data_IF_008208615771
#
_entry.id   IF_008208615771
#
_cell.length_a   1.000
_cell.length_b   1.000
_cell.length_c   1.000
_cell.angle_alpha   90.00
_cell.angle_beta   90.00
_cell.angle_gamma   90.00
#
_symmetry.space_group_name_H-M   'P 1'
#
loop_
_entity.id
_entity.type
_entity.pdbx_description
1 polymer ?
#
# COMPACT_ATOMS: atom_id res chain seq x y z
N UNK A 1 3.64 -14.51 9.09
CA UNK A 1 4.10 -14.22 8.58
C UNK A 1 5.44 -13.82 10.03
N UNK A 2 5.67 -13.95 10.57
CA UNK A 2 6.95 -13.29 11.53
C UNK A 2 7.72 -13.17 11.22
N UNK A 3 8.79 -13.24 10.39
CA UNK A 3 9.40 -12.28 9.72
C UNK A 3 9.73 -12.27 8.09
N UNK A 4 9.79 -10.92 7.63
CA UNK A 4 9.91 -9.78 6.88
C UNK A 4 11.25 -10.37 6.38
N UNK A 5 11.10 -10.87 5.29
CA UNK A 5 12.46 -11.71 4.42
C UNK A 5 13.25 -9.92 4.15
N UNK A 6 14.49 -10.15 4.41
CA UNK A 6 15.01 -8.61 3.80
C UNK A 6 15.66 -8.53 2.31
N UNK A 7 14.66 -7.13 2.13
CA UNK A 7 14.63 -6.62 1.05
C UNK A 7 16.11 -5.97 0.72
N UNK A 8 16.68 -6.23 -0.71
CA UNK A 8 17.87 -5.49 -0.65
C UNK A 8 17.64 -4.14 -0.99
N UNK A 9 18.59 -3.43 -0.21
CA UNK A 9 18.52 -1.80 -0.47
C UNK A 9 18.73 -1.56 -1.92
N UNK A 10 17.69 -0.65 -2.47
CA UNK A 10 17.96 -0.48 -3.74
C UNK A 10 19.18 0.67 -3.68
N UNK A 11 20.45 0.32 -4.06
CA UNK A 11 21.67 1.17 -4.09
C UNK A 11 21.91 2.41 -4.99
N UNK A 12 21.18 3.63 -5.03
CA UNK A 12 20.76 5.00 -6.29
C UNK A 12 22.34 5.29 -6.44
N UNK A 13 22.85 4.92 -7.16
CA UNK A 13 24.66 5.16 -8.13
C UNK A 13 24.00 7.00 -8.18
N UNK A 14 24.83 7.54 -7.09
CA UNK A 14 24.96 9.34 -7.34
C UNK A 14 25.98 9.40 -8.46
N UNK A 15 25.62 10.09 -9.24
CA UNK A 15 26.36 10.58 -10.48
C UNK A 15 28.05 10.88 -10.07
N UNK A 16 29.04 10.62 -10.49
CA UNK A 16 30.31 10.80 -9.94
C UNK A 16 30.56 12.45 -10.79
N UNK A 17 29.82 12.86 -11.54
CA UNK A 17 30.00 14.52 -12.01
C UNK A 17 28.02 15.10 -11.95
N UNK A 18 28.68 16.36 -11.24
CA UNK A 18 27.64 17.06 -11.13
C UNK A 18 27.49 17.31 -13.20
N UNK A 19 26.22 17.27 -12.76
CA UNK A 19 25.48 17.83 -14.59
C UNK A 19 24.25 18.62 -14.08
N UNK A 20 24.76 20.05 -14.54
CA UNK A 20 23.89 20.96 -14.30
C UNK A 20 22.47 21.37 -15.01
N UNK A 21 22.46 20.69 -16.13
CA UNK A 21 21.15 20.27 -17.55
C UNK A 21 20.67 19.82 -16.53
N UNK A 22 20.68 18.88 -15.75
CA UNK A 22 19.72 17.70 -15.29
C UNK A 22 19.30 18.01 -13.78
N UNK A 23 20.02 18.56 -13.64
CA UNK A 23 19.39 19.40 -12.12
C UNK A 23 18.34 20.27 -11.60
N UNK A 24 17.83 21.21 -12.60
CA UNK A 24 16.27 22.00 -12.99
C UNK A 24 15.37 21.00 -12.81
N UNK A 25 15.42 19.94 -13.45
CA UNK A 25 14.07 18.89 -13.68
C UNK A 25 14.17 17.84 -12.25
N UNK A 26 15.50 17.67 -12.19
CA UNK A 26 15.66 16.89 -11.21
C UNK A 26 15.13 16.97 -9.29
N UNK A 27 15.72 18.66 -9.29
CA UNK A 27 15.19 19.41 -7.92
C UNK A 27 13.32 19.45 -7.83
N UNK A 28 12.97 19.71 -9.03
CA UNK A 28 11.63 20.16 -9.65
C UNK A 28 10.81 18.33 -9.41
N UNK A 29 11.60 17.74 -9.55
CA UNK A 29 11.05 16.06 -9.23
C UNK A 29 10.91 15.31 -7.69
N UNK A 30 12.21 16.18 -7.32
CA UNK A 30 11.91 15.67 -5.93
C UNK A 30 11.30 16.53 -4.78
N UNK A 31 11.47 18.07 -5.75
CA UNK A 31 10.28 18.64 -4.26
C UNK A 31 8.74 18.38 -4.75
N UNK A 32 8.40 18.29 -6.33
CA UNK A 32 6.74 17.30 -6.26
C UNK A 32 6.60 16.34 -5.22
N UNK A 33 7.54 15.34 -4.91
CA UNK A 33 7.16 14.33 -5.17
C UNK A 33 6.64 13.32 -5.47
N UNK A 34 7.19 13.04 -6.50
CA UNK A 34 6.91 12.40 -7.64
C UNK A 34 7.29 11.00 -7.47
N UNK A 35 8.37 10.88 -7.33
CA UNK A 35 9.40 9.37 -6.77
C UNK A 35 9.16 8.68 -5.47
N UNK A 36 7.85 9.11 -4.68
CA UNK A 36 6.85 8.58 -3.82
C UNK A 36 5.65 7.65 -4.25
N UNK A 37 6.15 7.16 -5.38
CA UNK A 37 5.39 5.77 -5.73
C UNK A 37 4.70 5.14 -4.30
N UNK A 38 3.78 5.79 -3.64
CA UNK A 38 2.88 4.78 -2.80
C UNK A 38 2.51 3.44 -3.00
N UNK A 39 3.62 2.79 -2.40
CA UNK A 39 3.83 1.27 -2.41
C UNK A 39 2.47 0.44 -1.91
N UNK A 40 1.40 1.09 -1.10
CA UNK A 40 0.72 1.20 -0.26
C UNK A 40 -1.06 1.11 -1.36
N UNK A 41 -1.04 0.59 -2.18
CA UNK A 41 -2.33 0.48 -2.62
C UNK A 41 -2.86 -0.78 -1.16
N UNK A 42 -3.13 -0.36 0.13
CA UNK A 42 -4.04 -1.07 0.96
C UNK A 42 -4.56 -1.97 0.23
N UNK A 43 -4.65 -3.29 -0.17
CA UNK A 43 -5.76 -3.80 -0.64
C UNK A 43 -6.21 -3.56 0.47
N UNK A 44 -7.67 -3.03 -0.04
CA UNK A 44 -8.82 -2.53 0.77
C UNK A 44 -9.36 -4.26 1.04
N UNK A 45 -9.51 -4.32 2.74
CA UNK A 45 -10.22 -5.89 3.05
C UNK A 45 -12.04 -5.63 2.18
N UNK A 46 -12.20 -7.05 1.70
CA UNK A 46 -12.87 -7.02 0.34
C UNK A 46 -14.26 -7.10 1.54
N UNK A 47 -14.85 -5.90 0.93
CA UNK A 47 -16.52 -5.48 1.70
C UNK A 47 -17.55 -6.43 1.79
N UNK A 48 -16.79 -7.54 1.11
CA UNK A 48 -17.65 -9.38 1.10
C UNK A 48 -17.68 -9.44 2.35
N UNK A 49 -16.51 -9.65 2.58
CA UNK A 49 -16.16 -10.31 4.08
C UNK A 49 -17.67 -10.03 5.46
N UNK A 50 -17.47 -8.36 5.04
CA UNK A 50 -18.57 -7.54 6.17
C UNK A 50 -19.81 -7.85 5.55
N UNK A 51 -19.80 -8.13 4.74
CA UNK A 51 -21.22 -8.84 3.39
C UNK A 51 -21.57 -10.38 4.20
N UNK A 52 -20.68 -11.05 4.25
CA UNK A 52 -20.75 -12.47 4.31
C UNK A 52 -21.36 -13.13 6.22
N UNK A 53 -20.57 -11.46 6.91
CA UNK A 53 -20.66 -11.58 8.03
C UNK A 53 -21.81 -11.20 8.76
N UNK A 54 -22.13 -10.38 8.08
CA UNK A 54 -23.69 -9.56 8.59
C UNK A 54 -24.83 -10.77 8.68
N UNK A 55 -24.89 -11.13 7.24
CA UNK A 55 -25.89 -12.23 6.57
C UNK A 55 -25.67 -13.68 7.70
N UNK A 56 -24.94 -13.86 8.22
CA UNK A 56 -24.71 -14.70 9.33
C UNK A 56 -25.00 -14.40 10.65
N UNK A 57 -24.82 -13.43 10.98
CA UNK A 57 -25.20 -13.10 12.39
C UNK A 57 -27.07 -13.06 12.27
N UNK A 58 -27.45 -12.29 11.19
CA UNK A 58 -29.04 -12.93 10.38
C UNK A 58 -29.94 -14.04 10.94
N UNK A 59 -28.61 -14.63 10.57
CA UNK A 59 -29.05 -16.12 10.00
C UNK A 59 -29.34 -16.81 11.46
N UNK A 60 -28.21 -16.42 12.04
CA UNK A 60 -28.15 -17.39 13.81
C UNK A 60 -29.41 -16.62 14.64
N UNK A 61 -29.29 -14.95 14.77
CA UNK A 61 -30.52 -14.39 15.35
C UNK A 61 -31.60 -15.18 15.13
N UNK A 62 -32.16 -15.09 13.63
CA UNK A 62 -33.45 -16.05 13.50
C UNK A 62 -34.24 -17.49 13.52
N UNK A 63 -32.72 -18.25 13.29
CA UNK A 63 -32.66 -19.66 14.00
C UNK A 63 -32.97 -19.56 15.77
N UNK A 64 -32.43 -18.93 16.52
CA UNK A 64 -31.73 -18.88 17.89
C UNK A 64 -32.61 -18.21 18.34
N UNK A 65 -33.48 -17.55 17.91
CA UNK A 65 -34.57 -15.99 17.83
C UNK A 65 -36.03 -16.64 17.89
N UNK A 66 -36.38 -18.11 17.27
CA UNK A 66 -37.66 -18.58 16.81
C UNK A 66 -37.99 -20.00 17.17
N UNK A 67 -36.45 -20.30 17.90
CA UNK A 67 -36.59 -21.37 18.98
C UNK A 67 -37.05 -20.73 20.24
#
# INVERSE_FOLDING_TARGET
>A
MLIKKPKHKDFEYLPRFYKPEEDREERLRKRLGFNRKRKFKKKGRSPLIWLVLLILVIYLYYRFSNL
#
